data_IF_366944476450
#
_entry.id   IF_366944476450
#
_cell.length_a   1.000
_cell.length_b   1.000
_cell.length_c   1.000
_cell.angle_alpha   90.00
_cell.angle_beta   90.00
_cell.angle_gamma   90.00
#
_symmetry.space_group_name_H-M   'P 1'
#
loop_
_entity.id
_entity.type
_entity.pdbx_description
1 polymer ?
#
# COMPACT_ATOMS: atom_id res chain seq x y z
N UNK A 1 -19.94 1.39 16.10
CA UNK A 1 -18.70 1.16 15.85
C UNK A 1 -18.95 0.11 14.70
N UNK A 2 -19.05 0.97 13.07
CA UNK A 2 -19.08 0.07 12.08
C UNK A 2 -18.29 -1.10 12.06
N UNK A 3 -18.47 -2.38 12.33
CA UNK A 3 -17.17 -3.49 11.17
C UNK A 3 -16.58 -3.08 10.14
N UNK A 4 -17.15 -2.41 9.77
CA UNK A 4 -16.37 -1.93 8.61
C UNK A 4 -14.62 -0.94 8.65
N UNK A 5 -14.92 -0.24 9.90
CA UNK A 5 -13.64 0.39 10.64
C UNK A 5 -12.60 -1.24 11.20
N UNK A 6 -13.44 -1.78 11.84
CA UNK A 6 -12.83 -2.15 12.81
C UNK A 6 -11.60 -3.48 12.15
N UNK A 7 -11.70 -3.82 10.75
CA UNK A 7 -10.80 -4.95 9.93
C UNK A 7 -9.71 -3.84 9.48
N UNK A 8 -9.98 -2.65 8.74
CA UNK A 8 -8.72 -1.78 8.63
C UNK A 8 -7.85 -1.46 9.69
N UNK A 9 -8.85 -1.13 10.42
CA UNK A 9 -7.38 -0.77 11.86
C UNK A 9 -6.47 -1.88 12.28
N UNK A 10 -7.18 -2.89 12.43
CA UNK A 10 -6.41 -4.53 12.51
C UNK A 10 -5.31 -4.53 11.25
N UNK A 11 -4.88 -4.12 9.71
CA UNK A 11 -4.40 -4.16 9.03
C UNK A 11 -3.18 -3.62 9.43
N UNK A 12 -3.69 -2.09 9.46
CA UNK A 12 -2.48 -1.32 9.82
C UNK A 12 -1.92 -1.50 11.14
N UNK A 13 -2.35 -2.18 12.26
CA UNK A 13 -1.67 -2.42 13.55
C UNK A 13 -0.54 -3.64 13.31
N UNK A 14 -1.06 -4.18 12.17
CA UNK A 14 0.01 -5.69 12.00
C UNK A 14 1.60 -5.30 11.42
N UNK A 15 1.43 -3.89 10.34
CA UNK A 15 2.50 -3.19 10.18
C UNK A 15 4.44 -2.90 11.57
N UNK A 16 3.39 -2.85 12.54
CA UNK A 16 4.19 -2.09 13.75
C UNK A 16 5.42 -3.15 14.06
N UNK A 17 4.68 -4.43 14.43
CA UNK A 17 5.81 -5.08 14.78
C UNK A 17 6.95 -5.37 14.16
N UNK A 18 7.21 -5.42 12.53
CA UNK A 18 7.85 -5.40 11.66
C UNK A 18 9.17 -4.63 11.53
N UNK A 19 8.55 -3.22 11.60
CA UNK A 19 9.71 -1.80 11.85
C UNK A 19 10.62 -1.54 12.86
N UNK A 20 9.44 -2.33 14.04
CA UNK A 20 10.14 -2.38 15.73
C UNK A 20 11.38 -3.64 15.40
N UNK A 21 10.69 -4.64 15.17
CA UNK A 21 11.80 -5.63 15.32
C UNK A 21 12.96 -5.38 14.57
N UNK A 22 12.81 -5.03 13.44
CA UNK A 22 14.10 -4.83 12.30
C UNK A 22 14.99 -3.89 13.07
N UNK A 23 15.02 -2.87 13.86
CA UNK A 23 15.70 -2.24 14.54
C UNK A 23 16.53 -2.93 15.27
N UNK A 24 16.49 -4.29 15.46
CA UNK A 24 16.95 -5.01 15.93
C UNK A 24 17.90 -5.93 15.15
N UNK A 25 17.59 -5.56 13.94
CA UNK A 25 18.78 -6.95 12.82
C UNK A 25 19.91 -6.12 12.12
N UNK A 26 20.90 -5.88 13.50
CA UNK A 26 22.41 -5.21 12.73
C UNK A 26 23.05 -6.18 12.87
N UNK A 27 22.69 -7.76 12.04
CA UNK A 27 23.00 -8.96 11.58
C UNK A 27 23.61 -8.57 10.54
N UNK A 28 23.74 -7.69 9.68
CA UNK A 28 24.25 -7.30 8.03
C UNK A 28 25.40 -6.22 8.07
N UNK A 29 25.78 -5.65 9.77
CA UNK A 29 27.09 -5.26 9.36
C UNK A 29 28.41 -6.46 9.40
N UNK A 30 27.85 -7.03 10.23
CA UNK A 30 29.25 -8.27 10.54
C UNK A 30 28.74 -9.18 8.97
N UNK A 31 28.85 -9.42 8.39
CA UNK A 31 28.64 -9.91 7.20
C UNK A 31 29.47 -8.82 6.31
N UNK A 32 29.13 -8.16 5.96
CA UNK A 32 29.45 -6.77 5.28
C UNK A 32 31.51 -6.33 5.68
N UNK A 33 31.10 -6.80 7.34
CA UNK A 33 32.65 -6.47 7.60
C UNK A 33 33.44 -7.76 7.64
N UNK A 34 32.73 -8.93 7.58
CA UNK A 34 33.79 -9.99 7.49
C UNK A 34 34.70 -9.87 5.84
N UNK A 35 33.45 -9.62 4.93
CA UNK A 35 33.87 -9.69 3.58
C UNK A 35 35.43 -8.46 3.71
N UNK A 36 34.67 -7.34 4.21
CA UNK A 36 35.96 -6.35 4.15
C UNK A 36 37.43 -6.55 4.83
N UNK A 37 36.94 -7.74 6.15
CA UNK A 37 38.32 -8.29 6.87
C UNK A 37 38.92 -9.00 6.19
N UNK A 38 37.53 -9.58 5.99
CA UNK A 38 38.80 -11.36 5.31
C UNK A 38 39.28 -10.81 3.67
N UNK A 39 39.51 -9.15 2.68
CA UNK A 39 39.90 -8.78 1.67
C UNK A 39 41.32 -8.35 2.69
N UNK A 40 40.74 -7.52 3.86
CA UNK A 40 42.34 -7.17 4.19
C UNK A 40 43.11 -8.01 4.96
N UNK A 41 42.47 -8.97 5.43
CA UNK A 41 43.24 -10.02 6.57
C UNK A 41 44.19 -11.45 5.27
N UNK A 42 43.83 -11.08 3.59
CA UNK A 42 44.79 -11.90 2.16
C UNK A 42 46.05 -11.49 2.68
N UNK A 43 46.76 -12.67 2.72
CA UNK A 43 48.19 -12.49 3.08
C UNK A 43 48.76 -11.94 1.58
N UNK A 44 49.90 -10.37 1.30
CA UNK A 44 50.55 -10.34 0.53
C UNK A 44 51.58 -12.05 0.17
N UNK A 45 51.03 -12.75 -0.82
CA UNK A 45 51.75 -13.94 -1.39
C UNK A 45 51.33 -13.45 -2.83
N UNK A 46 52.68 -13.00 -3.61
CA UNK A 46 52.69 -12.98 -4.79
C UNK A 46 52.11 -14.09 -5.70
N UNK A 47 50.91 -13.12 -6.33
CA UNK A 47 50.26 -13.59 -7.60
C UNK A 47 50.77 -12.41 -8.64
N UNK A 48 51.40 -13.88 -9.66
CA UNK A 48 51.50 -13.34 -10.84
C UNK A 48 50.28 -12.83 -11.56
N UNK A 49 50.91 -11.35 -12.34
CA UNK A 49 50.10 -10.76 -13.33
C UNK A 49 49.78 -12.45 -14.13
N UNK A 50 48.28 -12.33 -14.13
CA UNK A 50 47.26 -12.43 -15.45
C UNK A 50 46.46 -11.86 -15.66
N UNK A 51 46.52 -10.80 -16.59
CA UNK A 51 45.27 -10.33 -17.47
C UNK A 51 44.13 -10.12 -17.18
N UNK A 52 43.42 -8.69 -17.01
CA UNK A 52 42.79 -7.73 -17.77
C UNK A 52 41.36 -8.34 -17.72
N UNK A 53 40.60 -8.73 -16.07
CA UNK A 53 39.43 -8.57 -15.78
C UNK A 53 39.02 -6.68 -15.30
N UNK A 54 38.54 -6.44 -15.82
CA UNK A 54 38.40 -5.32 -15.18
C UNK A 54 37.79 -5.11 -13.97
N UNK A 55 38.43 -4.38 -13.51
CA UNK A 55 38.16 -4.34 -12.14
C UNK A 55 36.78 -3.63 -11.79
N UNK A 56 35.19 -4.07 -12.21
CA UNK A 56 34.50 -3.98 -11.42
C UNK A 56 34.70 -3.20 -10.08
N UNK A 57 34.28 -1.67 -10.07
CA UNK A 57 34.31 -1.25 -8.27
C UNK A 57 33.48 -2.07 -7.74
N UNK A 58 33.17 -2.42 -6.24
CA UNK A 58 32.07 -3.02 -5.42
C UNK A 58 31.42 -1.79 -5.45
N UNK A 59 31.43 -0.39 -5.71
CA UNK A 59 30.20 -0.05 -5.52
C UNK A 59 29.60 0.44 -6.74
N UNK A 60 30.15 -0.02 -7.90
CA UNK A 60 29.20 -0.52 -9.06
C UNK A 60 28.85 -1.45 -9.08
N UNK A 61 28.70 -2.73 -8.17
CA UNK A 61 28.08 -3.89 -7.82
C UNK A 61 26.71 -3.65 -6.72
N UNK A 62 27.40 -2.68 -6.33
CA UNK A 62 26.07 -2.86 -5.07
C UNK A 62 24.83 -1.77 -5.82
N UNK A 63 25.56 -0.73 -6.45
CA UNK A 63 24.46 0.08 -7.55
C UNK A 63 23.53 -0.79 -8.21
N UNK A 64 24.16 -1.61 -9.24
CA UNK A 64 23.47 -2.51 -9.71
C UNK A 64 22.47 -3.44 -9.08
N UNK A 65 22.51 -4.16 -8.08
CA UNK A 65 21.41 -4.45 -7.44
C UNK A 65 20.75 -3.91 -6.67
N UNK A 66 20.59 -3.02 -6.36
CA UNK A 66 19.81 -2.16 -5.96
C UNK A 66 19.10 -1.54 -7.16
N UNK A 67 19.18 -1.20 -8.66
CA UNK A 67 18.70 -0.54 -9.62
C UNK A 67 17.64 -2.35 -10.02
N UNK A 68 18.43 -3.52 -9.95
CA UNK A 68 17.56 -4.36 -10.15
C UNK A 68 16.54 -4.88 -9.05
N UNK A 69 16.43 -4.55 -7.74
CA UNK A 69 15.67 -4.75 -6.50
C UNK A 69 14.54 -3.89 -7.19
N UNK A 70 14.68 -2.58 -7.40
CA UNK A 70 13.85 -1.63 -7.77
C UNK A 70 12.93 -1.86 -8.72
N UNK A 71 13.40 -2.61 -9.82
CA UNK A 71 12.49 -2.60 -10.60
C UNK A 71 11.63 -3.89 -11.01
N UNK A 72 12.15 -5.19 -10.02
CA UNK A 72 11.80 -6.18 -9.84
C UNK A 72 10.13 -5.87 -8.69
N UNK A 73 10.36 -5.06 -7.93
CA UNK A 73 9.11 -4.39 -7.12
C UNK A 73 8.14 -3.23 -7.66
N UNK A 74 8.99 -2.55 -8.93
CA UNK A 74 8.60 -1.60 -10.02
C UNK A 74 7.09 -2.97 -10.65
N UNK A 75 7.36 -3.84 -11.44
CA UNK A 75 7.08 -4.98 -12.11
C UNK A 75 6.03 -5.63 -11.04
N UNK A 76 6.21 -6.19 -10.00
CA UNK A 76 5.05 -6.72 -8.84
C UNK A 76 4.19 -5.32 -8.78
N UNK A 77 4.39 -4.15 -8.48
CA UNK A 77 3.43 -3.44 -8.32
C UNK A 77 2.54 -3.50 -9.78
N UNK A 78 3.25 -3.12 -10.88
CA UNK A 78 2.41 -3.02 -12.21
C UNK A 78 1.08 -4.27 -12.49
N UNK A 79 1.78 -4.77 -12.02
CA UNK A 79 0.94 -6.45 -12.49
C UNK A 79 -0.17 -6.44 -11.51
N UNK A 80 -0.20 -6.10 -9.99
CA UNK A 80 -1.12 -5.75 -9.40
C UNK A 80 -2.21 -4.83 -9.73
N UNK A 81 -1.14 -3.83 -10.42
CA UNK A 81 -2.49 -2.98 -10.63
C UNK A 81 -3.25 -3.23 -11.91
N UNK A 82 -2.70 -4.03 -12.98
CA UNK A 82 -3.01 -4.25 -14.10
C UNK A 82 -4.43 -5.44 -13.71
N UNK A 83 -4.32 -6.67 -12.43
CA UNK A 83 -4.65 -7.21 -12.29
C UNK A 83 -6.52 -6.74 -11.76
N UNK A 84 -6.30 -5.46 -11.10
CA UNK A 84 -7.00 -4.85 -10.62
C UNK A 84 -8.14 -4.17 -11.42
N UNK A 85 -7.36 -3.39 -12.23
CA UNK A 85 -7.91 -3.01 -13.57
C UNK A 85 -8.70 -3.97 -14.46
N UNK A 86 -8.17 -5.41 -14.86
CA UNK A 86 -8.86 -5.71 -15.45
C UNK A 86 -10.43 -6.18 -14.66
N UNK A 87 -10.35 -6.57 -13.50
CA UNK A 87 -11.28 -6.84 -12.53
C UNK A 87 -12.50 -6.02 -12.48
N UNK A 88 -11.96 -4.45 -12.29
CA UNK A 88 -13.26 -3.51 -12.34
C UNK A 88 -13.41 -3.11 -13.82
N UNK A 89 -12.88 -3.80 -14.53
CA UNK A 89 -13.09 -3.44 -16.24
C UNK A 89 -14.17 -4.62 -16.69
N UNK A 90 -14.11 -5.66 -16.08
CA UNK A 90 -14.86 -6.47 -16.33
C UNK A 90 -16.31 -6.69 -15.08
N UNK A 91 -16.05 -6.33 -13.90
CA UNK A 91 -17.23 -6.22 -13.13
C UNK A 91 -17.84 -4.84 -13.19
N UNK A 92 -17.56 -3.71 -14.24
CA UNK A 92 -18.21 -2.71 -14.16
C UNK A 92 -19.34 -2.70 -15.15
N UNK A 93 -19.48 -3.11 -16.01
CA UNK A 93 -20.32 -3.44 -17.38
C UNK A 93 -21.16 -4.12 -17.67
N UNK A 94 -20.52 -5.28 -16.45
CA UNK A 94 -21.98 -6.42 -16.51
C UNK A 94 -23.22 -6.47 -15.45
N UNK A 95 -24.11 -5.81 -15.72
CA UNK A 95 -25.47 -5.17 -14.89
C UNK A 95 -25.50 -6.54 -13.99
N UNK A 96 -26.08 -7.61 -14.65
CA UNK A 96 -26.14 -9.14 -13.42
C UNK A 96 -25.55 -8.78 -12.59
N UNK A 97 -24.16 -8.78 -12.86
CA UNK A 97 -22.79 -9.08 -11.75
C UNK A 97 -22.78 -7.68 -10.43
N UNK A 98 -23.40 -6.37 -11.12
CA UNK A 98 -23.60 -5.01 -10.19
C UNK A 98 -24.65 -5.58 -9.47
N UNK A 99 -25.69 -6.08 -9.69
CA UNK A 99 -26.80 -6.63 -8.65
C UNK A 99 -26.92 -7.36 -8.00
N UNK A 100 -26.28 -8.32 -8.38
CA UNK A 100 -25.72 -9.59 -7.87
C UNK A 100 -24.80 -8.77 -6.81
N UNK A 101 -23.78 -8.47 -6.80
CA UNK A 101 -22.69 -7.73 -5.77
C UNK A 101 -23.78 -7.00 -4.94
N UNK A 102 -24.71 -5.89 -5.25
CA UNK A 102 -25.31 -5.24 -4.53
C UNK A 102 -26.39 -6.11 -3.30
N UNK A 103 -26.88 -7.56 -3.82
CA UNK A 103 -27.74 -7.70 -3.40
C UNK A 103 -26.56 -9.02 -2.42
N UNK A 104 -25.79 -9.51 -2.23
CA UNK A 104 -24.83 -10.05 -1.49
C UNK A 104 -23.61 -8.90 -0.99
N UNK A 105 -23.79 -8.74 -0.11
CA UNK A 105 -22.76 -7.76 0.26
C UNK A 105 -21.53 -8.13 1.27
N UNK A 106 -21.95 -9.71 1.95
CA UNK A 106 -21.10 -10.61 2.25
C UNK A 106 -20.10 -10.71 1.29
N UNK A 107 -20.19 -11.40 0.08
CA UNK A 107 -19.20 -11.69 -0.84
C UNK A 107 -18.17 -10.84 -0.60
N UNK A 108 -18.30 -9.54 -0.35
CA UNK A 108 -17.33 -8.93 -0.77
C UNK A 108 -16.57 -8.54 0.72
N UNK A 109 -17.29 -8.65 1.90
CA UNK A 109 -17.03 -8.93 3.29
C UNK A 109 -15.72 -10.41 3.18
N UNK A 110 -16.06 -11.38 2.89
CA UNK A 110 -15.75 -12.67 2.99
C UNK A 110 -13.96 -12.62 2.05
N UNK A 111 -14.77 -12.00 0.69
CA UNK A 111 -13.07 -12.01 -0.55
C UNK A 111 -12.17 -10.55 0.11
N UNK A 112 -12.57 -9.46 0.69
CA UNK A 112 -11.96 -9.21 1.01
C UNK A 112 -11.16 -9.58 2.52
N UNK A 113 -11.42 -10.31 3.37
CA UNK A 113 -11.31 -10.47 4.47
C UNK A 113 -10.50 -12.45 4.38
N UNK A 114 -10.45 -12.88 3.43
CA UNK A 114 -9.45 -14.14 2.73
C UNK A 114 -8.36 -13.18 1.85
N UNK A 115 -8.47 -12.17 1.43
CA UNK A 115 -7.57 -11.50 0.53
C UNK A 115 -6.70 -10.83 1.31
N UNK A 116 -6.90 -10.30 2.83
CA UNK A 116 -6.10 -9.47 3.99
C UNK A 116 -5.61 -10.62 4.50
N UNK A 117 -6.27 -11.97 4.70
CA UNK A 117 -5.51 -13.12 5.44
C UNK A 117 -4.56 -13.40 4.60
N UNK A 118 -4.72 -13.58 3.48
CA UNK A 118 -3.51 -14.42 3.30
C UNK A 118 -2.16 -13.85 2.78
N UNK A 119 -2.37 -11.90 2.53
CA UNK A 119 -1.43 -11.06 2.68
C UNK A 119 -0.55 -11.14 4.28
N UNK A 120 -1.62 -11.14 5.05
CA UNK A 120 -0.68 -11.75 6.62
C UNK A 120 -0.30 -12.39 6.53
N UNK A 121 -0.53 -13.87 5.76
CA UNK A 121 0.48 -14.70 5.87
C UNK A 121 1.66 -14.51 5.07
N UNK A 122 1.30 -14.07 3.99
CA UNK A 122 2.92 -13.65 3.37
C UNK A 122 3.70 -12.90 3.84
N UNK A 123 3.27 -11.84 5.13
CA UNK A 123 3.97 -10.95 5.56
C UNK A 123 4.45 -12.37 7.03
N UNK A 124 3.53 -12.86 7.57
CA UNK A 124 3.86 -13.07 8.93
C UNK A 124 4.70 -14.30 8.90
N UNK A 125 4.39 -15.76 7.71
CA UNK A 125 5.42 -16.35 7.41
C UNK A 125 6.71 -16.42 6.29
N UNK A 126 8.19 -16.34 6.82
CA UNK A 126 8.64 -16.07 5.88
C UNK A 126 9.36 -17.00 5.24
N UNK A 127 8.87 -18.67 5.34
CA UNK A 127 8.68 -19.70 4.08
C UNK A 127 7.60 -19.18 2.75
N UNK A 128 7.02 -18.44 3.00
CA UNK A 128 6.06 -18.40 2.25
C UNK A 128 6.45 -17.38 1.42
N UNK A 129 7.24 -16.17 2.15
CA UNK A 129 8.26 -14.92 1.31
C UNK A 129 9.15 -15.79 -0.11
N UNK A 130 9.96 -16.71 0.98
CA UNK A 130 10.96 -17.12 0.09
C UNK A 130 10.56 -18.08 -0.93
N UNK A 131 9.32 -18.84 -1.03
CA UNK A 131 9.10 -19.80 -1.76
C UNK A 131 8.41 -19.54 -3.20
N UNK A 132 10.12 -19.50 -4.23
CA UNK A 132 9.34 -19.67 -6.06
C UNK A 132 8.99 -21.15 -6.00
N UNK A 133 7.77 -20.85 -6.84
CA UNK A 133 7.30 -20.35 -7.48
C UNK A 133 5.62 -19.62 -6.43
N UNK A 134 5.31 -20.75 -5.30
CA UNK A 134 4.14 -20.21 -5.11
C UNK A 134 3.91 -18.92 -3.71
N UNK A 135 5.27 -17.91 -4.16
CA UNK A 135 4.67 -16.35 -3.47
C UNK A 135 4.07 -15.59 -4.55
N UNK A 136 4.43 -15.95 -6.00
CA UNK A 136 3.69 -15.30 -6.47
C UNK A 136 2.22 -15.41 -7.24
N UNK A 137 2.10 -16.98 -7.38
CA UNK A 137 0.69 -17.58 -6.97
C UNK A 137 -0.26 -16.41 -6.26
N UNK A 138 0.05 -16.96 -4.47
CA UNK A 138 -0.42 -16.15 -3.69
C UNK A 138 -0.79 -14.98 -3.86
N UNK A 139 0.25 -14.02 -4.25
CA UNK A 139 0.14 -12.91 -4.71
C UNK A 139 -0.85 -12.01 -5.71
N UNK A 140 -1.00 -12.99 -6.45
CA UNK A 140 -2.11 -13.00 -7.63
C UNK A 140 -3.60 -13.45 -7.25
N UNK A 141 -3.57 -14.43 -6.41
CA UNK A 141 -4.56 -14.70 -5.97
C UNK A 141 -5.01 -13.79 -4.63
N UNK A 142 -4.44 -13.44 -4.13
CA UNK A 142 -4.50 -12.44 -3.04
C UNK A 142 -5.03 -10.76 -3.86
N UNK A 143 -4.69 -10.68 -4.76
CA UNK A 143 -4.75 -9.58 -5.38
C UNK A 143 -6.02 -9.41 -5.92
N UNK A 144 -6.44 -10.71 -6.47
CA UNK A 144 -7.74 -11.11 -7.53
C UNK A 144 -8.91 -11.05 -5.87
N UNK A 145 -8.69 -11.44 -5.10
CA UNK A 145 -9.34 -11.58 -3.49
C UNK A 145 -9.52 -10.01 -3.24
N UNK A 146 -8.53 -9.03 -3.35
CA UNK A 146 -8.93 -7.65 -2.14
C UNK A 146 -9.64 -6.87 -4.25
N UNK A 147 -9.49 -7.33 -5.19
CA UNK A 147 -10.15 -6.36 -6.38
C UNK A 147 -11.70 -6.28 -6.14
N UNK A 148 -12.54 -7.81 -5.95
CA UNK A 148 -13.65 -7.27 -5.39
C UNK A 148 -14.01 -6.61 -4.61
N UNK A 149 -13.59 -6.03 -3.40
CA UNK A 149 -14.38 -5.35 -2.52
C UNK A 149 -13.64 -3.91 -3.20
N UNK A 150 -12.76 -3.54 -3.76
CA UNK A 150 -12.26 -2.12 -4.33
C UNK A 150 -13.23 -2.16 -5.33
N UNK A 151 -13.77 -2.68 -6.16
CA UNK A 151 -14.72 -2.71 -7.17
C UNK A 151 -16.40 -2.11 -6.90
N UNK A 152 -16.54 -2.95 -5.55
CA UNK A 152 -17.93 -2.62 -4.65
C UNK A 152 -18.36 -0.93 -4.85
N UNK A 153 -17.39 0.49 -4.62
CA UNK A 153 -18.05 1.27 -4.71
C UNK A 153 -17.87 2.32 -5.37
N UNK A 154 -17.22 1.33 -6.71
CA UNK A 154 -17.63 1.82 -8.10
C UNK A 154 -18.35 1.38 -9.11
N UNK A 155 -19.44 0.19 -8.50
CA UNK A 155 -20.65 -0.45 -8.84
C UNK A 155 -21.55 0.81 -8.86
N UNK A 156 -21.98 1.38 -7.97
CA UNK A 156 -23.29 2.68 -7.43
C UNK A 156 -22.59 3.91 -8.23
N UNK A 157 -21.08 4.24 -8.89
CA UNK A 157 -21.16 5.71 -9.62
C UNK A 157 -21.16 5.22 -10.95
N UNK A 158 -21.23 6.08 -11.91
CA UNK A 158 -21.20 6.46 -13.28
C UNK A 158 -19.86 6.17 -13.93
N UNK A 159 -19.46 5.02 -14.68
CA UNK A 159 -18.70 4.72 -15.33
C UNK A 159 -17.29 5.86 -15.23
N UNK A 160 -17.77 7.01 -15.65
CA UNK A 160 -16.88 8.26 -15.72
C UNK A 160 -16.15 8.67 -14.35
N UNK A 161 -16.67 8.02 -13.17
CA UNK A 161 -16.30 8.78 -11.86
C UNK A 161 -15.21 7.56 -10.90
N UNK A 162 -15.02 6.37 -12.41
CA UNK A 162 -14.27 5.49 -12.14
C UNK A 162 -12.74 5.72 -12.51
N UNK A 163 -12.90 6.38 -13.56
CA UNK A 163 -11.86 6.96 -14.18
C UNK A 163 -11.39 8.17 -13.25
N UNK A 164 -11.97 8.68 -13.08
CA UNK A 164 -11.74 9.85 -12.15
C UNK A 164 -11.18 9.51 -10.73
N UNK A 165 -11.30 8.43 -9.69
CA UNK A 165 -10.95 7.74 -8.82
C UNK A 165 -9.69 7.29 -8.96
N UNK A 166 -9.63 6.51 -10.18
CA UNK A 166 -8.29 6.35 -10.74
C UNK A 166 -7.09 7.45 -11.02
N UNK A 167 -7.21 7.92 -11.68
CA UNK A 167 -6.00 9.13 -11.74
C UNK A 167 -6.05 9.91 -10.63
N UNK A 168 -7.22 10.23 -9.67
CA UNK A 168 -6.61 10.47 -8.32
C UNK A 168 -5.74 9.64 -7.47
N UNK A 169 -5.85 8.18 -7.94
CA UNK A 169 -5.07 7.56 -7.01
C UNK A 169 -3.58 7.82 -7.80
N UNK A 170 -3.48 7.87 -8.59
CA UNK A 170 -1.72 7.38 -9.63
C UNK A 170 -1.51 9.02 -9.14
N UNK A 171 -2.26 10.02 -9.31
CA UNK A 171 -1.73 11.29 -9.19
C UNK A 171 -1.13 11.09 -7.60
N UNK A 172 -1.78 10.61 -6.29
CA UNK A 172 -1.17 10.67 -4.98
C UNK A 172 -0.13 9.68 -5.03
N UNK A 173 -0.34 9.18 -5.33
CA UNK A 173 1.16 7.87 -5.58
C UNK A 173 2.04 8.29 -5.85
N UNK A 174 2.21 8.90 -7.14
CA UNK A 174 3.12 9.46 -7.80
C UNK A 174 3.45 10.95 -7.06
N UNK A 175 2.83 11.94 -6.15
CA UNK A 175 3.48 12.43 -5.67
C UNK A 175 3.61 12.46 -4.17
N UNK A 176 3.19 10.89 -3.26
CA UNK A 176 3.87 10.66 -2.56
C UNK A 176 5.17 9.58 -2.65
N UNK A 177 5.65 9.14 -3.52
CA UNK A 177 6.84 8.58 -4.29
C UNK A 177 7.85 9.58 -4.72
N UNK A 178 7.36 10.57 -4.97
CA UNK A 178 8.22 11.90 -5.13
C UNK A 178 8.67 12.53 -3.88
N UNK A 179 7.58 12.59 -3.08
CA UNK A 179 8.05 13.56 -1.93
C UNK A 179 8.86 12.63 -0.74
N UNK A 180 8.65 11.07 -1.25
CA UNK A 180 9.15 10.29 -0.01
C UNK A 180 10.77 10.36 -0.67
N UNK A 181 10.93 10.63 -2.21
CA UNK A 181 12.79 10.25 -2.94
C UNK A 181 13.31 11.87 -2.43
N UNK A 182 12.10 12.80 -1.97
CA UNK A 182 13.21 14.10 -1.43
C UNK A 182 13.19 14.57 0.01
N UNK A 183 11.97 13.88 0.86
CA UNK A 183 11.96 14.33 1.81
C UNK A 183 12.41 12.78 2.59
N UNK A 184 13.84 13.24 3.18
CA UNK A 184 13.99 11.98 4.09
C UNK A 184 13.09 11.51 5.52
N UNK A 185 12.06 11.02 5.71
CA UNK A 185 11.55 11.11 6.89
C UNK A 185 12.52 10.01 7.92
N UNK A 186 12.13 10.72 9.01
CA UNK A 186 12.74 10.39 10.34
C UNK A 186 11.52 9.19 10.45
N UNK A 187 11.76 7.96 10.36
CA UNK A 187 10.27 7.01 10.83
C UNK A 187 9.71 7.33 12.62
N UNK A 188 10.72 7.34 13.50
CA UNK A 188 10.16 7.39 14.46
C UNK A 188 9.37 8.53 14.77
N UNK A 189 10.22 9.92 14.59
CA UNK A 189 9.15 11.27 14.31
C UNK A 189 8.21 11.40 13.59
N UNK A 190 8.39 10.91 12.59
CA UNK A 190 7.09 10.79 11.42
C UNK A 190 5.77 10.24 12.13
N UNK A 191 6.24 8.71 12.44
CA UNK A 191 5.40 8.09 12.83
C UNK A 191 4.46 9.40 14.36
N UNK A 192 5.12 9.46 15.21
CA UNK A 192 4.74 10.23 16.46
C UNK A 192 3.86 11.80 15.43
N UNK A 193 4.29 12.36 15.15
CA UNK A 193 3.92 13.43 14.43
C UNK A 193 2.22 13.02 13.42
N UNK A 194 2.60 11.71 12.69
CA UNK A 194 1.80 10.77 12.18
C UNK A 194 0.54 11.14 13.01
N UNK A 195 0.31 10.06 14.06
CA UNK A 195 -0.56 9.90 15.12
C UNK A 195 -0.82 11.15 15.45
N UNK A 196 -0.29 12.22 15.86
CA UNK A 196 -0.85 13.47 16.63
C UNK A 196 -1.61 14.34 15.33
N UNK A 197 -1.06 14.19 14.10
CA UNK A 197 -1.47 14.91 13.25
C UNK A 197 -2.68 14.59 13.05
N UNK A 198 -3.35 13.15 13.04
CA UNK A 198 -4.22 12.64 12.28
C UNK A 198 -5.50 12.31 13.55
N UNK A 199 -5.19 12.30 14.45
CA UNK A 199 -6.17 12.73 15.77
C UNK A 199 -6.42 14.41 16.18
N UNK A 200 -5.23 14.91 16.00
CA UNK A 200 -5.58 16.64 15.41
C UNK A 200 -6.47 16.90 14.76
N UNK A 201 -6.22 16.28 13.82
CA UNK A 201 -7.16 16.78 12.64
C UNK A 201 -8.81 16.41 12.63
N UNK A 202 -8.83 14.90 12.71
CA UNK A 202 -9.99 14.29 13.08
C UNK A 202 -10.78 14.82 14.05
N UNK A 203 -9.98 15.52 15.64
CA UNK A 203 -10.41 16.00 16.51
C UNK A 203 -10.99 17.60 15.93
N UNK A 204 -10.23 18.32 15.62
CA UNK A 204 -10.87 19.78 14.83
C UNK A 204 -12.09 19.48 14.11
N UNK A 205 -12.25 18.42 13.01
CA UNK A 205 -12.99 18.18 12.13
C UNK A 205 -14.22 18.21 13.00
N UNK A 206 -14.45 17.26 14.10
CA UNK A 206 -15.29 16.98 14.47
C UNK A 206 -16.11 17.72 15.15
N UNK A 207 -14.82 19.14 15.62
CA UNK A 207 -15.28 20.22 16.87
C UNK A 207 -15.87 21.38 15.64
N UNK A 208 -15.29 21.51 14.75
CA UNK A 208 -15.86 22.24 13.31
C UNK A 208 -16.68 22.07 13.20
N UNK A 209 -17.08 20.97 12.32
CA UNK A 209 -18.38 20.81 11.35
C UNK A 209 -19.16 19.80 12.43
N UNK A 210 -19.41 19.30 14.00
CA UNK A 210 -20.26 18.49 14.41
C UNK A 210 -21.35 19.72 14.67
N UNK A 211 -21.22 21.40 15.15
CA UNK A 211 -22.21 21.65 15.18
C UNK A 211 -22.91 22.71 14.14
N UNK A 212 -22.39 22.24 12.93
CA UNK A 212 -22.56 23.26 11.45
C UNK A 212 -23.42 22.20 10.86
N UNK A 213 -23.47 21.03 11.11
CA UNK A 213 -23.90 20.06 10.14
C UNK A 213 -25.29 19.56 10.50
N UNK A 214 -26.46 19.53 9.78
CA UNK A 214 -27.73 18.73 9.70
C UNK A 214 -27.45 17.74 9.22
N UNK A 215 -26.53 16.97 8.27
CA UNK A 215 -26.55 15.34 8.70
C UNK A 215 -26.38 14.62 9.85
N UNK A 216 -26.72 13.11 9.63
CA UNK A 216 -26.72 11.98 10.19
C UNK A 216 -25.39 12.07 10.93
N UNK A 217 -24.91 12.02 11.80
CA UNK A 217 -24.03 11.90 12.56
C UNK A 217 -22.86 10.50 12.34
N UNK A 218 -23.42 9.42 11.75
CA UNK A 218 -23.04 8.32 10.95
C UNK A 218 -22.43 8.58 9.84
N UNK A 219 -22.49 9.42 9.13
CA UNK A 219 -22.22 9.53 7.64
C UNK A 219 -20.78 10.75 7.64
N UNK A 220 -20.80 11.56 8.60
CA UNK A 220 -19.83 12.32 9.14
C UNK A 220 -18.78 11.53 9.33
N UNK A 221 -18.82 10.81 10.11
CA UNK A 221 -18.23 9.36 10.93
C UNK A 221 -17.02 9.19 10.12
N UNK A 222 -17.99 8.22 8.82
CA UNK A 222 -17.79 7.76 7.76
C UNK A 222 -16.66 8.26 7.05
N UNK A 223 -17.23 9.54 6.59
CA UNK A 223 -16.21 10.63 5.77
C UNK A 223 -14.60 10.85 6.58
N UNK A 224 -14.60 10.97 8.01
CA UNK A 224 -13.29 11.31 8.57
C UNK A 224 -13.00 10.04 9.15
N UNK A 225 -13.11 9.10 8.85
CA UNK A 225 -12.75 7.57 8.89
C UNK A 225 -11.84 7.19 7.60
N UNK A 226 -12.52 7.71 6.45
CA UNK A 226 -11.74 7.37 5.06
C UNK A 226 -10.56 8.51 5.28
N UNK A 227 -10.81 9.66 5.66
CA UNK A 227 -9.74 10.81 5.48
C UNK A 227 -8.43 10.34 7.06
N UNK A 228 -8.98 10.06 7.45
CA UNK A 228 -7.79 8.95 8.64
C UNK A 228 -7.28 8.15 8.25
N UNK A 229 -7.56 6.89 7.34
CA UNK A 229 -6.75 5.96 6.65
C UNK A 229 -6.37 6.47 5.82
N UNK A 230 -6.71 7.44 4.89
CA UNK A 230 -5.89 7.98 3.92
C UNK A 230 -4.55 8.50 4.19
N UNK A 231 -4.62 9.58 5.10
CA UNK A 231 -3.16 9.86 5.91
C UNK A 231 -2.16 9.14 6.25
N UNK A 232 -2.93 7.97 6.95
CA UNK A 232 -2.18 6.49 6.91
C UNK A 232 -1.68 6.01 6.32
N UNK A 233 -2.42 5.84 4.89
CA UNK A 233 -1.75 4.43 3.94
C UNK A 233 -0.48 5.60 2.85
N UNK A 234 -0.83 7.13 3.19
CA UNK A 234 -0.16 8.04 2.37
C UNK A 234 1.27 7.85 3.10
N UNK A 235 1.24 7.87 4.86
CA UNK A 235 2.61 7.76 5.18
C UNK A 235 3.30 6.56 5.21
N UNK A 236 2.58 5.55 5.12
CA UNK A 236 2.86 3.43 5.04
C UNK A 236 3.64 3.72 3.72
N UNK A 237 2.85 3.73 2.85
CA UNK A 237 3.56 4.30 1.57
C UNK A 237 5.18 4.79 1.43
N UNK A 238 4.88 6.41 2.38
CA UNK A 238 6.43 7.32 1.98
C UNK A 238 7.26 6.12 2.51
N UNK A 239 7.52 5.24 3.76
CA UNK A 239 8.13 4.40 4.64
C UNK A 239 8.69 3.68 3.51
N UNK A 240 7.57 3.07 3.37
CA UNK A 240 7.71 1.63 2.17
C UNK A 240 9.08 1.93 0.79
N UNK A 241 8.41 2.91 0.52
CA UNK A 241 9.50 4.05 -0.88
C UNK A 241 10.62 4.27 -0.32
N UNK A 242 10.72 4.60 0.67
CA UNK A 242 12.45 4.74 1.57
C UNK A 242 12.81 4.22 1.52
N UNK A 243 12.65 3.43 2.13
CA UNK A 243 13.12 1.49 2.21
C UNK A 243 13.31 0.94 1.16
N UNK A 244 12.40 1.27 -0.05
CA UNK A 244 12.57 0.37 -1.40
C UNK A 244 14.43 1.08 -2.09
N UNK A 245 14.40 2.75 -1.69
CA UNK A 245 15.30 2.94 -2.29
C UNK A 245 16.58 3.00 -1.35
N UNK A 246 16.43 2.53 -0.24
CA UNK A 246 17.92 1.46 0.61
C UNK A 246 18.14 3.17 1.48
N UNK A 247 17.04 3.88 1.64
CA UNK A 247 17.76 4.92 3.07
C UNK A 247 18.50 4.53 4.17
N UNK A 248 19.44 4.56 4.81
CA UNK A 248 20.71 4.19 5.48
C UNK A 248 20.29 3.02 6.71
N UNK A 249 18.83 2.63 7.13
CA UNK A 249 18.46 2.74 8.49
C UNK A 249 17.96 1.17 7.84
N UNK A 250 17.27 0.99 6.78
CA UNK A 250 16.59 -0.20 6.24
C UNK A 250 16.99 -0.87 4.78
N UNK A 251 18.11 -2.44 4.96
CA UNK A 251 18.60 -2.75 3.88
C UNK A 251 17.60 -4.07 4.00
N UNK A 252 16.78 -3.63 2.70
CA UNK A 252 16.01 -5.15 2.07
C UNK A 252 17.31 -6.21 1.63
N UNK A 253 17.01 -7.66 1.89
CA UNK A 253 17.45 -8.38 0.94
C UNK A 253 17.11 -8.73 0.08
N UNK A 254 17.82 -9.15 -1.18
CA UNK A 254 17.31 -9.03 -2.61
C UNK A 254 16.42 -9.81 -3.05
N UNK A 255 15.72 -10.54 -2.16
CA UNK A 255 14.91 -11.47 -1.82
C UNK A 255 13.04 -11.32 -1.55
N UNK A 256 13.49 -10.01 -0.74
CA UNK A 256 12.36 -9.15 -0.01
C UNK A 256 11.73 -8.41 -1.16
N UNK A 257 11.63 -8.62 -2.58
CA UNK A 257 11.36 -7.33 -3.54
C UNK A 257 10.00 -7.73 -3.84
N UNK A 258 9.26 -9.07 -3.68
CA UNK A 258 8.19 -9.63 -4.08
C UNK A 258 7.37 -8.93 -2.50
N UNK A 259 7.87 -9.01 -1.23
CA UNK A 259 7.25 -8.22 -0.34
C UNK A 259 6.66 -7.21 -0.01
N UNK A 260 7.84 -6.27 -0.73
CA UNK A 260 7.83 -4.97 -1.04
C UNK A 260 7.01 -4.44 -1.80
N UNK A 261 6.77 -5.21 -3.34
CA UNK A 261 6.15 -5.37 -4.18
C UNK A 261 4.29 -5.48 -3.87
N UNK A 262 4.47 -6.38 -2.88
CA UNK A 262 3.02 -6.84 -2.69
C UNK A 262 2.24 -5.43 -1.24
N UNK A 263 3.13 -5.22 -0.39
CA UNK A 263 2.39 -4.22 0.16
C UNK A 263 2.69 -3.02 -0.75
N UNK A 264 3.22 -2.43 -1.30
CA UNK A 264 3.18 -1.10 -2.10
C UNK A 264 1.84 -1.23 -3.13
N UNK A 265 1.72 -2.18 -3.77
CA UNK A 265 0.58 -2.51 -4.63
C UNK A 265 -0.98 -2.39 -3.59
N UNK A 266 -0.76 -3.33 -2.27
CA UNK A 266 -1.53 -3.67 -1.62
C UNK A 266 -2.73 -1.82 -0.86
N UNK A 267 -1.16 -1.25 -0.70
CA UNK A 267 -1.16 0.31 -0.32
C UNK A 267 -2.01 0.98 -1.32
N UNK A 268 -1.69 0.67 -2.60
CA UNK A 268 -2.51 1.59 -3.76
C UNK A 268 -3.73 1.39 -3.92
N UNK A 269 -4.40 0.30 -3.46
CA UNK A 269 -5.63 -0.96 -4.21
C UNK A 269 -6.49 -0.14 -2.95
N UNK A 270 -5.76 0.20 -1.21
CA UNK A 270 -6.71 0.11 -0.20
C UNK A 270 -7.19 1.37 -0.40
N UNK A 271 -5.84 2.39 -1.13
CA UNK A 271 -6.33 4.17 -1.10
C UNK A 271 -7.20 4.02 -2.57
N UNK A 272 -7.08 3.16 -3.66
CA UNK A 272 -8.39 2.99 -4.38
C UNK A 272 -9.72 2.75 -3.98
N UNK A 273 -9.83 1.97 -3.49
CA UNK A 273 -11.01 1.69 -2.15
C UNK A 273 -11.35 2.35 -1.65
N UNK A 274 -10.90 3.61 -0.85
CA UNK A 274 -11.06 4.63 0.12
C UNK A 274 -11.65 5.35 -0.72
N UNK A 275 -10.72 6.17 -1.72
CA UNK A 275 -11.13 7.03 -2.89
C UNK A 275 -12.32 6.81 -3.01
N UNK A 276 -12.27 5.46 -3.95
CA UNK A 276 -13.64 5.35 -4.64
C UNK A 276 -15.02 5.22 -3.47
N UNK A 277 -15.08 4.96 -2.26
CA UNK A 277 -16.08 5.06 -1.41
C UNK A 277 -16.29 6.40 -0.71
N UNK A 278 -15.39 7.05 -0.95
CA UNK A 278 -15.74 8.45 -0.74
C UNK A 278 -16.45 9.74 -1.69
N UNK A 279 -15.86 9.13 -3.22
CA UNK A 279 -16.85 9.77 -4.34
C UNK A 279 -18.04 9.03 -4.37
N UNK A 280 -18.39 7.85 -3.77
CA UNK A 280 -19.31 6.77 -4.40
C UNK A 280 -20.46 7.71 -2.89
N UNK A 281 -20.17 7.88 -1.87
CA UNK A 281 -21.09 8.77 -0.85
C UNK A 281 -21.38 10.37 -1.62
N UNK A 282 -20.28 10.84 -1.27
CA UNK A 282 -20.53 12.40 -2.40
C UNK A 282 -21.99 12.11 -3.32
N UNK A 283 -21.68 11.53 -4.20
CA UNK A 283 -22.35 11.14 -5.38
C UNK A 283 -23.40 10.62 -5.01
N UNK A 284 -24.05 9.87 -4.01
CA UNK A 284 -25.42 9.53 -3.30
C UNK A 284 -26.21 10.68 -2.52
N UNK A 285 -25.10 11.24 -2.22
CA UNK A 285 -25.49 12.52 -0.99
C UNK A 285 -26.08 13.87 -2.21
N UNK A 286 -25.54 14.09 -3.29
CA UNK A 286 -25.78 15.18 -3.96
C UNK A 286 -26.84 15.00 -4.98
N UNK A 287 -27.00 13.18 -4.92
CA UNK A 287 -28.32 12.67 -6.31
C UNK A 287 -29.38 12.90 -4.60
N UNK A 288 -29.41 12.76 -3.47
CA UNK A 288 -30.48 12.64 -2.68
C UNK A 288 -31.15 14.43 -2.71
N UNK A 289 -30.57 14.94 -2.92
CA UNK A 289 -30.68 16.44 -2.48
C UNK A 289 -31.50 16.77 -3.72
N UNK A 290 -31.30 16.70 -4.75
CA UNK A 290 -31.55 17.04 -5.89
C UNK A 290 -33.08 16.22 -6.78
N UNK A 291 -33.92 14.95 -6.19
CA UNK A 291 -35.06 14.40 -6.03
C UNK A 291 -35.60 14.70 -5.24
N UNK A 292 -35.44 15.44 -4.37
CA UNK A 292 -36.10 16.25 -3.49
C UNK A 292 -36.78 17.15 -3.84
N UNK A 293 -35.88 18.19 -4.37
CA UNK A 293 -36.53 19.20 -5.44
C UNK A 293 -37.41 18.93 -6.27
N UNK A 294 -37.64 17.92 -7.15
CA UNK A 294 -38.76 17.79 -8.04
C UNK A 294 -40.16 17.32 -6.95
N UNK A 295 -40.07 17.71 -5.34
CA UNK A 295 -41.40 17.20 -4.92
C UNK A 295 -42.08 18.80 -4.26
N UNK A 296 -41.44 19.84 -4.92
CA UNK A 296 -41.76 21.04 -4.16
C UNK A 296 -42.08 21.80 -5.24
N UNK A 297 -41.86 21.54 -6.53
CA UNK A 297 -42.18 22.14 -7.74
C UNK A 297 -44.10 21.81 -8.15
#
# INVERSE_FOLDING_TARGET
>A
MSVKCLLIFNSCTVFQPFFADNTDYYFYSRASMRYLHLAMMSPSGEMKSQSNTKSVSPLSLVQQRSKQFIWKTIITVAVQIVILWVICSVALPVEALKDWMKNNPWFSWLFGFLGTLLQLEMFLIPQFQFAFPYNYIVLIIATILIGFPAALPLITVAFWWTFVTWITTMIITAVVVTASVFLRLDILKSFVRLIITTFTMELLYCLIFFPFIHFNLYDILIMLCGFGMMITIIWEMALIVQAILGDRRFTFRDDQHLLCGLLTGMLIIWMQLIISTEVAFIYVLTRSDNNNVDTYL
#
